data_IF_790903244893
#
_entry.id   IF_790903244893
#
_cell.length_a   1.000
_cell.length_b   1.000
_cell.length_c   1.000
_cell.angle_alpha   90.00
_cell.angle_beta   90.00
_cell.angle_gamma   90.00
#
_symmetry.space_group_name_H-M   'P 1'
#
loop_
_entity.id
_entity.type
_entity.pdbx_description
1 polymer ?
#
# COMPACT_ATOMS: atom_id res chain seq x y z
N UNK A 1 -28.82 6.93 7.86
CA UNK A 1 -27.26 5.62 7.94
C UNK A 1 -26.43 6.27 6.81
N UNK A 2 -26.24 7.18 6.05
CA UNK A 2 -25.44 7.74 5.30
C UNK A 2 -24.50 8.75 6.19
N UNK A 3 -25.32 9.67 7.00
CA UNK A 3 -24.35 10.78 7.58
C UNK A 3 -23.16 10.29 9.23
N UNK A 4 -23.86 8.97 9.35
CA UNK A 4 -23.33 8.01 10.36
C UNK A 4 -22.39 7.39 10.10
N UNK A 5 -22.01 6.66 8.94
CA UNK A 5 -21.05 6.41 7.84
C UNK A 5 -19.77 7.26 7.74
N UNK A 6 -20.36 8.50 7.13
CA UNK A 6 -19.34 9.71 6.95
C UNK A 6 -18.96 10.31 8.32
N UNK A 7 -19.28 9.93 9.14
CA UNK A 7 -18.82 10.56 10.42
C UNK A 7 -18.23 9.22 11.14
N UNK A 8 -18.12 8.28 11.28
CA UNK A 8 -17.08 7.12 11.48
C UNK A 8 -15.78 6.78 10.29
N UNK A 9 -15.77 7.36 8.93
CA UNK A 9 -14.89 7.53 8.51
C UNK A 9 -14.32 8.75 8.65
N UNK A 10 -15.04 10.03 9.26
CA UNK A 10 -14.20 11.31 9.84
C UNK A 10 -12.99 11.07 10.88
N UNK A 11 -14.09 9.87 11.77
CA UNK A 11 -13.03 10.20 13.51
C UNK A 11 -11.96 9.04 12.91
N UNK A 12 -12.25 7.61 11.85
CA UNK A 12 -11.27 7.03 11.42
C UNK A 12 -10.11 7.65 11.10
N UNK A 13 -10.30 8.62 9.73
CA UNK A 13 -8.96 9.29 9.40
C UNK A 13 -8.45 10.50 10.16
N UNK A 14 -9.23 11.14 11.26
CA UNK A 14 -8.66 11.41 12.12
C UNK A 14 -7.50 11.28 12.81
N UNK A 15 -8.36 9.74 13.16
CA UNK A 15 -7.20 8.87 14.38
C UNK A 15 -5.96 8.53 13.52
N UNK A 16 -5.87 8.14 12.72
CA UNK A 16 -4.86 7.08 11.19
C UNK A 16 -4.48 8.82 11.05
N UNK A 17 -4.85 10.08 11.03
CA UNK A 17 -3.62 11.39 10.96
C UNK A 17 -2.73 11.76 11.80
N UNK A 18 -3.77 11.50 13.23
CA UNK A 18 -2.72 11.46 14.48
C UNK A 18 -1.98 10.06 14.63
N UNK A 19 -2.08 9.36 14.18
CA UNK A 19 -0.86 8.22 14.28
C UNK A 19 0.24 8.12 13.48
N UNK A 20 -0.24 8.56 12.13
CA UNK A 20 1.10 9.27 10.93
C UNK A 20 1.99 9.98 11.73
N UNK A 21 1.18 11.20 12.16
CA UNK A 21 2.31 12.52 12.68
C UNK A 21 2.57 12.04 14.11
N UNK A 22 2.46 11.22 15.12
CA UNK A 22 2.90 10.83 16.30
C UNK A 22 4.08 9.77 15.76
N UNK A 23 3.97 8.94 14.66
CA UNK A 23 5.31 7.95 14.15
C UNK A 23 6.47 8.53 13.15
N UNK A 24 6.03 9.96 12.77
CA UNK A 24 7.20 10.35 12.07
C UNK A 24 8.53 10.20 11.74
N UNK A 25 8.52 10.23 13.27
CA UNK A 25 9.72 11.04 13.94
C UNK A 25 10.64 9.36 13.83
N UNK A 26 9.67 8.19 13.60
CA UNK A 26 10.61 7.15 14.22
C UNK A 26 10.64 6.16 11.99
N UNK A 27 10.27 7.32 10.91
CA UNK A 27 10.37 6.73 9.82
C UNK A 27 11.60 6.17 9.52
N UNK A 28 12.96 6.51 9.67
CA UNK A 28 14.38 5.89 9.41
C UNK A 28 14.77 4.65 10.30
N UNK A 29 14.17 4.65 11.62
CA UNK A 29 14.38 3.44 12.33
C UNK A 29 13.28 2.51 11.84
N UNK A 30 12.21 2.70 11.23
CA UNK A 30 11.79 1.74 11.14
C UNK A 30 11.85 1.49 9.80
N UNK A 31 12.76 1.68 8.73
CA UNK A 31 12.80 1.29 7.47
C UNK A 31 14.62 0.49 7.63
N UNK A 32 14.80 0.80 8.55
CA UNK A 32 16.45 0.26 8.74
C UNK A 32 16.50 -1.01 9.70
N UNK A 33 14.78 -0.91 10.68
CA UNK A 33 14.88 -2.47 11.92
C UNK A 33 13.76 -3.22 10.57
N UNK A 34 13.85 -2.80 9.45
CA UNK A 34 12.82 -3.40 8.48
C UNK A 34 13.81 -4.03 7.36
N UNK A 35 14.80 -3.88 7.59
CA UNK A 35 15.92 -4.34 6.81
C UNK A 35 16.03 -3.28 4.71
N UNK A 36 15.05 -2.53 5.06
CA UNK A 36 15.01 -1.87 3.44
C UNK A 36 16.21 -1.10 3.36
N UNK A 37 16.86 -0.29 3.78
CA UNK A 37 18.18 0.44 4.06
C UNK A 37 19.28 -0.88 3.16
N UNK A 38 19.12 -2.04 3.96
CA UNK A 38 20.28 -2.94 3.60
C UNK A 38 19.84 -3.72 2.78
N UNK A 39 18.64 -3.90 2.23
CA UNK A 39 18.48 -4.82 0.83
C UNK A 39 19.41 -4.13 -0.64
N UNK A 40 19.36 -5.23 -1.74
CA UNK A 40 20.22 -4.74 -2.70
C UNK A 40 18.50 -3.95 -3.38
N UNK A 41 19.06 -3.27 -4.57
CA UNK A 41 17.57 -3.25 -5.34
C UNK A 41 16.97 -4.35 -5.84
N UNK A 42 15.51 -4.35 -5.67
CA UNK A 42 14.72 -5.21 -5.59
C UNK A 42 13.12 -5.18 -5.17
N UNK A 43 12.94 -6.36 -4.86
CA UNK A 43 11.54 -6.37 -4.23
C UNK A 43 11.48 -7.89 -3.55
N UNK A 44 10.94 -7.68 -2.40
CA UNK A 44 10.67 -8.60 -1.22
C UNK A 44 9.54 -8.65 -0.65
N UNK A 45 8.72 -9.60 -0.97
CA UNK A 45 7.46 -9.64 -0.35
C UNK A 45 7.06 -11.01 0.11
N UNK A 46 6.40 -11.16 1.55
CA UNK A 46 6.78 -11.93 2.26
C UNK A 46 5.36 -12.11 3.35
N UNK A 47 5.15 -13.40 3.81
CA UNK A 47 4.26 -13.14 5.04
C UNK A 47 5.00 -14.62 6.19
N UNK A 48 4.61 -12.79 6.89
CA UNK A 48 5.53 -13.65 8.37
C UNK A 48 4.80 -13.49 9.62
N UNK A 49 4.83 -14.58 10.42
CA UNK A 49 4.52 -14.10 12.08
C UNK A 49 5.00 -13.58 12.93
N UNK A 50 3.39 -12.95 13.43
CA UNK A 50 3.60 -12.29 14.81
C UNK A 50 4.54 -13.01 15.73
N UNK A 51 5.60 -12.20 16.51
CA UNK A 51 6.36 -12.10 17.99
C UNK A 51 5.78 -13.29 18.60
N UNK A 52 4.57 -13.46 18.78
CA UNK A 52 3.75 -14.46 19.57
C UNK A 52 3.11 -15.25 19.12
N UNK A 53 3.25 -15.13 17.69
CA UNK A 53 3.02 -16.34 16.61
C UNK A 53 1.23 -16.02 16.21
N UNK A 54 0.30 -15.20 17.12
CA UNK A 54 -1.09 -15.23 17.32
C UNK A 54 -1.36 -14.75 15.93
N UNK A 55 -0.77 -13.95 15.04
CA UNK A 55 -1.35 -13.53 13.69
C UNK A 55 -0.19 -13.70 12.52
N UNK A 56 -0.36 -13.41 11.42
CA UNK A 56 0.39 -13.88 10.23
C UNK A 56 0.07 -12.16 9.53
N UNK A 57 1.30 -11.71 9.19
CA UNK A 57 0.80 -10.04 8.11
C UNK A 57 1.93 -10.64 6.83
N UNK A 58 1.39 -9.62 5.97
CA UNK A 58 2.14 -9.45 4.42
C UNK A 58 2.79 -8.39 4.87
N UNK A 59 4.42 -8.79 4.74
CA UNK A 59 4.92 -7.65 4.42
C UNK A 59 5.77 -7.64 3.15
N UNK A 60 5.95 -6.19 2.12
CA UNK A 60 6.42 -5.78 0.99
C UNK A 60 7.53 -4.89 1.72
N UNK A 61 8.46 -5.19 1.05
CA UNK A 61 9.72 -4.10 0.94
C UNK A 61 10.40 -3.93 0.05
N UNK A 62 10.24 -2.76 -1.05
CA UNK A 62 10.98 -2.59 -2.51
C UNK A 62 12.24 -1.12 -2.28
N UNK A 63 12.96 -1.78 -2.87
CA UNK A 63 14.53 -0.19 -2.86
C UNK A 63 14.23 -0.87 -4.39
N UNK A 64 14.32 0.51 -5.11
CA UNK A 64 14.33 0.87 -6.79
C UNK A 64 15.28 2.19 -6.67
N UNK A 65 15.98 2.43 -7.91
CA UNK A 65 16.40 3.93 -8.42
C UNK A 65 15.88 3.91 -9.43
N UNK A 66 15.92 5.06 -9.84
CA UNK A 66 15.13 5.15 -10.80
C UNK A 66 15.91 6.75 -11.10
N UNK A 67 15.91 6.88 -12.76
CA UNK A 67 16.76 7.70 -13.33
C UNK A 67 16.47 9.00 -13.60
N UNK A 68 15.14 9.36 -12.84
CA UNK A 68 14.00 10.61 -12.83
C UNK A 68 14.73 11.63 -11.75
N UNK A 69 14.33 12.59 -12.30
CA UNK A 69 14.53 13.91 -11.39
C UNK A 69 13.87 13.94 -9.90
N UNK A 70 13.89 14.31 -9.30
CA UNK A 70 13.56 13.89 -7.13
C UNK A 70 12.09 14.89 -7.33
N UNK A 71 12.57 15.47 -7.81
CA UNK A 71 11.11 16.57 -7.51
C UNK A 71 9.53 16.14 -8.52
N UNK A 72 10.09 15.46 -9.82
CA UNK A 72 9.15 15.08 -10.43
C UNK A 72 8.74 13.96 -10.57
N UNK A 73 9.41 13.05 -9.33
CA UNK A 73 9.41 11.58 -9.11
C UNK A 73 8.16 11.70 -8.03
N UNK A 74 8.50 12.84 -7.12
CA UNK A 74 7.76 12.96 -6.02
C UNK A 74 6.94 13.27 -6.09
N UNK A 75 6.26 14.39 -7.12
CA UNK A 75 5.13 15.01 -7.26
C UNK A 75 4.56 13.49 -8.25
N UNK A 76 5.11 12.57 -8.52
CA UNK A 76 4.30 11.81 -9.46
C UNK A 76 3.67 10.15 -8.52
N UNK A 77 4.74 9.77 -7.59
CA UNK A 77 4.46 9.21 -6.46
C UNK A 77 3.72 9.59 -5.92
N UNK A 78 3.30 10.82 -5.26
CA UNK A 78 2.18 11.36 -4.16
C UNK A 78 0.97 11.27 -4.82
N UNK A 79 0.56 11.42 -6.21
CA UNK A 79 -0.22 11.47 -7.01
C UNK A 79 -0.56 10.02 -7.38
N UNK A 80 0.01 9.16 -8.20
CA UNK A 80 -0.36 7.77 -8.28
C UNK A 80 -0.70 7.02 -6.85
N UNK A 81 0.14 7.31 -5.60
CA UNK A 81 -0.38 6.82 -4.51
C UNK A 81 -1.90 6.86 -3.92
N UNK A 82 -2.79 8.16 -4.54
CA UNK A 82 -4.11 8.72 -4.30
C UNK A 82 -4.68 7.61 -5.11
N UNK A 83 -4.43 6.55 -6.14
CA UNK A 83 -5.52 5.76 -6.21
C UNK A 83 -7.06 6.47 -7.19
N UNK A 84 -6.45 7.43 -7.73
CA UNK A 84 -7.78 8.09 -8.45
C UNK A 84 -8.37 7.49 -9.51
N UNK A 85 -7.71 6.16 -10.29
CA UNK A 85 -8.47 5.31 -11.18
C UNK A 85 -9.33 4.50 -10.31
N UNK A 86 -9.50 4.23 -9.25
CA UNK A 86 -10.21 3.53 -8.08
C UNK A 86 -11.63 4.17 -8.00
N UNK A 87 -12.74 4.51 -9.25
CA UNK A 87 -13.52 4.89 -9.10
C UNK A 87 -14.96 4.31 -8.22
N UNK A 88 -15.02 2.98 -8.39
CA UNK A 88 -16.04 2.51 -7.27
C UNK A 88 -16.88 2.94 -5.89
N UNK A 89 -18.01 3.66 -5.99
CA UNK A 89 -18.28 3.89 -4.55
C UNK A 89 -17.15 5.22 -3.98
N UNK A 90 -16.24 6.06 -5.01
CA UNK A 90 -15.07 6.75 -4.51
C UNK A 90 -15.48 7.54 -3.52
N UNK A 91 -15.41 8.23 -2.82
CA UNK A 91 -15.61 9.23 -1.93
C UNK A 91 -14.54 10.17 -0.93
N UNK A 92 -13.99 10.95 -1.58
CA UNK A 92 -12.65 11.81 -0.38
C UNK A 92 -13.28 12.69 0.54
N UNK A 93 -12.71 12.58 1.64
CA UNK A 93 -13.13 13.39 2.73
C UNK A 93 -11.95 14.60 2.73
N UNK A 94 -13.05 15.86 2.40
CA UNK A 94 -12.50 17.41 2.33
C UNK A 94 -11.74 17.72 3.63
N UNK A 95 -12.58 17.47 4.68
CA UNK A 95 -12.30 17.51 5.64
C UNK A 95 -11.05 16.79 6.08
N UNK A 96 -10.21 15.81 6.13
CA UNK A 96 -9.18 15.00 6.20
C UNK A 96 -8.09 15.02 5.38
N UNK A 97 -8.56 16.01 4.02
CA UNK A 97 -7.43 16.10 3.07
C UNK A 97 -6.55 17.74 3.04
N UNK A 98 -5.67 17.79 2.53
CA UNK A 98 -5.02 18.95 2.16
C UNK A 98 -3.43 19.12 1.39
N UNK A 99 -2.96 19.98 1.08
CA UNK A 99 -1.60 19.42 -0.28
C UNK A 99 -0.86 18.61 0.37
N UNK A 100 -0.88 18.14 1.48
CA UNK A 100 -0.31 17.32 2.15
C UNK A 100 -0.70 15.71 2.58
N UNK A 101 -1.57 15.95 2.75
CA UNK A 101 -3.03 15.05 3.27
C UNK A 101 -3.65 14.58 2.65
N UNK A 102 -4.15 13.37 2.34
CA UNK A 102 -5.50 12.84 1.33
C UNK A 102 -6.38 11.71 2.20
N UNK A 103 -7.06 11.74 2.35
CA UNK A 103 -8.46 10.84 2.83
C UNK A 103 -9.46 10.64 1.82
N UNK A 104 -9.59 9.06 1.20
CA UNK A 104 -10.92 8.52 0.60
C UNK A 104 -11.35 7.25 1.23
N UNK A 105 -12.25 6.91 0.93
CA UNK A 105 -12.75 5.82 0.89
C UNK A 105 -13.22 5.34 -0.65
N UNK A 106 -13.06 4.01 -1.11
CA UNK A 106 -14.20 3.31 -2.16
C UNK A 106 -14.10 2.02 -2.01
N UNK A 107 -14.38 1.71 -3.05
CA UNK A 107 -14.75 -0.08 -3.23
C UNK A 107 -13.89 -1.08 -4.19
N UNK A 108 -13.25 -2.11 -3.80
CA UNK A 108 -12.78 -2.70 -4.63
C UNK A 108 -13.85 -4.23 -5.13
N UNK A 109 -13.99 -4.77 -5.85
CA UNK A 109 -14.84 -5.55 -6.85
C UNK A 109 -13.97 -6.67 -7.47
N UNK A 110 -13.62 -7.86 -6.93
CA UNK A 110 -13.12 -9.04 -7.25
C UNK A 110 -14.33 -10.11 -7.67
N UNK A 111 -14.29 -10.71 -8.48
CA UNK A 111 -15.02 -11.63 -9.41
C UNK A 111 -14.65 -13.04 -8.76
N UNK A 112 -15.69 -13.66 -8.11
CA UNK A 112 -14.91 -14.98 -7.93
C UNK A 112 -15.21 -15.76 -8.89
N UNK A 113 -16.26 -16.07 -9.15
CA UNK A 113 -16.75 -16.81 -10.74
C UNK A 113 -17.48 -16.28 -11.65
N UNK A 114 -18.51 -17.06 -12.48
CA UNK A 114 -19.42 -16.37 -12.99
C UNK A 114 -20.26 -15.05 -12.80
N UNK A 115 -20.79 -16.07 -11.50
CA UNK A 115 -22.18 -15.80 -11.01
C UNK A 115 -21.64 -15.27 -9.16
N UNK A 116 -20.33 -15.10 -8.52
CA UNK A 116 -20.28 -14.18 -7.78
C UNK A 116 -19.08 -13.69 -7.69
N UNK A 117 -19.15 -12.63 -7.17
CA UNK A 117 -18.19 -11.26 -6.81
C UNK A 117 -18.10 -10.85 -5.17
N UNK A 118 -17.15 -10.70 -4.78
CA UNK A 118 -17.08 -10.58 -3.20
C UNK A 118 -15.95 -9.14 -3.53
N UNK A 119 -16.86 -7.97 -2.21
CA UNK A 119 -16.17 -7.17 -2.50
C UNK A 119 -15.25 -6.33 -1.25
N UNK A 120 -14.48 -5.40 -0.75
CA UNK A 120 -13.84 -5.00 -0.17
C UNK A 120 -14.08 -3.07 -0.48
N UNK A 121 -14.26 -2.38 0.87
CA UNK A 121 -14.50 -1.41 1.05
C UNK A 121 -12.74 -0.84 1.91
N UNK A 122 -12.37 -0.01 0.64
CA UNK A 122 -10.69 0.71 0.84
C UNK A 122 -10.66 1.82 1.96
N UNK A 123 -10.63 2.10 2.67
CA UNK A 123 -9.77 3.57 3.40
C UNK A 123 -8.86 3.93 3.86
N UNK A 124 -8.63 4.86 3.04
CA UNK A 124 -7.06 4.73 3.13
C UNK A 124 -6.72 6.93 3.22
N UNK A 125 -5.31 6.69 4.56
CA UNK A 125 -4.78 7.86 4.31
C UNK A 125 -3.13 7.96 4.20
N UNK A 126 -2.99 9.07 3.26
CA UNK A 126 -1.94 9.36 2.75
C UNK A 126 -1.28 10.62 3.84
N UNK A 127 -0.42 10.84 4.07
CA UNK A 127 0.11 12.03 4.05
C UNK A 127 2.04 12.03 3.97
N UNK A 128 2.07 13.34 2.78
CA UNK A 128 3.40 13.18 2.86
C UNK A 128 4.58 14.28 3.45
N UNK A 129 5.61 14.48 3.50
CA UNK A 129 5.96 15.17 4.41
C UNK A 129 7.71 15.40 3.44
N UNK A 130 7.78 16.85 3.45
CA UNK A 130 9.07 17.44 2.34
C UNK A 130 10.18 17.30 3.49
N UNK A 131 11.11 16.79 3.42
CA UNK A 131 12.37 16.84 3.85
C UNK A 131 13.68 17.08 2.96
N UNK A 132 14.52 17.53 4.07
CA UNK A 132 16.18 17.99 3.40
C UNK A 132 16.41 16.77 2.70
N UNK A 133 16.48 17.01 0.87
CA UNK A 133 16.93 15.88 0.04
C UNK A 133 16.24 14.77 -0.21
N UNK A 134 14.34 14.71 0.05
CA UNK A 134 13.52 14.14 -0.41
C UNK A 134 12.13 14.33 0.01
N UNK A 135 11.62 13.26 0.28
CA UNK A 135 10.18 13.53 0.41
C UNK A 135 10.01 11.94 1.24
N UNK A 136 8.93 12.13 2.18
CA UNK A 136 8.98 10.23 2.99
C UNK A 136 7.13 10.66 2.93
N UNK A 137 6.32 9.87 2.10
CA UNK A 137 4.75 9.27 2.37
C UNK A 137 4.60 7.89 3.42
N UNK A 138 3.76 8.40 3.87
CA UNK A 138 3.18 7.46 5.24
C UNK A 138 1.28 7.57 4.73
N UNK A 139 1.42 5.54 4.64
CA UNK A 139 0.55 5.29 4.49
C UNK A 139 -0.05 4.23 5.42
N UNK A 140 -1.72 4.78 5.95
CA UNK A 140 -2.54 3.93 6.55
C UNK A 140 -3.61 3.37 5.80
N UNK A 141 -4.18 2.33 6.18
CA UNK A 141 -5.58 2.14 5.62
C UNK A 141 -6.23 0.96 6.30
N UNK A 142 -7.48 1.30 6.34
CA UNK A 142 -8.78 -0.05 6.90
C UNK A 142 -9.53 -0.01 5.51
N UNK A 143 -9.31 -1.93 5.85
CA UNK A 143 -9.70 -2.59 4.40
C UNK A 143 -10.92 -3.38 5.45
N UNK A 144 -12.35 -3.30 4.72
CA UNK A 144 -13.31 -3.70 5.18
C UNK A 144 -13.88 -4.81 4.18
N UNK A 145 -14.06 -6.24 4.72
CA UNK A 145 -15.29 -7.16 3.72
C UNK A 145 -16.10 -6.77 3.89
N UNK A 146 -17.01 -7.03 2.20
CA UNK A 146 -18.23 -7.02 2.12
C UNK A 146 -19.25 -7.99 1.38
N UNK A 147 -20.39 -8.09 1.56
CA UNK A 147 -20.82 -9.21 0.86
C UNK A 147 -20.56 -10.64 1.55
N UNK A 148 -19.70 -11.16 0.13
CA UNK A 148 -18.88 -12.45 0.72
C UNK A 148 -18.44 -12.72 2.29
N UNK A 149 -17.54 -11.25 1.91
CA UNK A 149 -16.43 -11.02 3.13
C UNK A 149 -16.73 -10.40 4.48
N UNK A 150 -18.23 -10.45 4.57
CA UNK A 150 -18.85 -9.52 5.57
C UNK A 150 -18.45 -9.57 7.06
N UNK A 151 -18.02 -8.96 8.06
CA UNK A 151 -17.11 -8.91 9.14
C UNK A 151 -15.87 -9.26 9.33
N UNK A 152 -15.14 -9.34 8.42
CA UNK A 152 -14.11 -9.64 7.85
C UNK A 152 -12.82 -7.83 7.96
N UNK A 153 -11.86 -8.07 8.27
CA UNK A 153 -11.01 -6.90 8.02
C UNK A 153 -9.77 -7.45 7.94
N UNK A 154 -9.02 -5.89 7.56
CA UNK A 154 -7.41 -6.16 7.54
C UNK A 154 -7.28 -4.68 7.61
N UNK A 155 -6.05 -4.69 8.22
CA UNK A 155 -5.62 -2.80 8.50
C UNK A 155 -3.74 -2.66 7.81
N UNK A 156 -3.65 -1.57 7.00
CA UNK A 156 -2.21 -1.36 6.14
C UNK A 156 -1.67 -0.48 6.54
N UNK A 157 -0.08 -0.50 7.20
CA UNK A 157 0.65 0.61 7.39
C UNK A 157 1.82 0.86 6.60
N UNK A 158 2.13 1.84 6.09
CA UNK A 158 3.09 2.30 5.00
C UNK A 158 4.28 3.13 5.27
N UNK A 159 5.13 3.25 4.35
CA UNK A 159 6.08 4.19 4.18
C UNK A 159 7.06 3.84 2.99
N UNK A 160 7.01 5.39 2.36
CA UNK A 160 7.61 5.67 0.89
C UNK A 160 8.48 6.53 1.16
N UNK A 161 10.06 6.74 1.13
CA UNK A 161 10.38 7.22 1.39
C UNK A 161 11.29 7.69 -0.23
N UNK A 162 11.27 8.86 -0.77
CA UNK A 162 11.92 9.13 -1.62
C UNK A 162 13.23 10.20 -1.53
N UNK A 163 14.29 10.19 -2.01
CA UNK A 163 15.66 10.82 -1.46
C UNK A 163 16.24 10.89 -2.97
N UNK A 164 17.51 11.69 -2.97
CA UNK A 164 18.32 11.92 -4.29
C UNK A 164 19.71 11.03 -3.90
N UNK A 165 20.11 10.72 -5.04
CA UNK A 165 21.55 9.98 -4.68
C UNK A 165 22.45 10.26 -6.15
N UNK A 166 23.78 9.60 -5.90
CA UNK A 166 24.87 9.99 -6.75
C UNK A 166 24.05 9.33 -8.40
N UNK A 167 23.31 8.15 -8.36
CA UNK A 167 22.85 6.91 -9.06
C UNK A 167 21.53 7.27 -9.65
N UNK A 168 20.87 8.82 -9.21
CA UNK A 168 19.31 9.07 -9.27
C UNK A 168 18.47 9.45 -8.26
N UNK A 169 17.29 9.00 -8.10
CA UNK A 169 16.36 8.81 -7.21
C UNK A 169 16.00 7.77 -6.93
N UNK A 170 16.16 7.54 -5.37
CA UNK A 170 16.01 6.30 -4.61
C UNK A 170 14.54 6.19 -4.09
N UNK A 171 14.06 5.38 -4.60
CA UNK A 171 12.60 4.44 -3.94
C UNK A 171 12.88 3.56 -2.73
N UNK A 172 13.06 3.89 -1.22
CA UNK A 172 12.90 2.84 -0.06
C UNK A 172 10.98 2.81 0.03
N UNK A 173 10.66 1.61 -0.15
CA UNK A 173 9.21 1.37 0.35
C UNK A 173 9.29 -0.10 1.84
N UNK A 174 8.56 0.12 2.39
CA UNK A 174 7.86 -0.59 3.48
C UNK A 174 6.48 -0.83 3.48
N UNK A 175 5.47 -2.21 3.30
CA UNK A 175 4.02 -1.98 3.82
C UNK A 175 4.03 -2.95 4.53
N UNK A 176 3.26 -2.97 5.40
CA UNK A 176 2.63 -4.32 6.33
C UNK A 176 0.92 -4.33 6.12
N UNK A 177 0.48 -5.42 6.07
CA UNK A 177 -0.59 -5.58 6.07
C UNK A 177 -0.87 -6.70 7.17
N UNK A 178 -2.02 -6.77 8.17
CA UNK A 178 -2.33 -7.60 9.02
C UNK A 178 -3.86 -7.66 8.82
N UNK A 179 -4.39 -8.81 8.27
CA UNK A 179 -5.43 -9.56 8.37
C UNK A 179 -5.86 -9.54 9.77
N UNK A 180 -6.85 -8.87 10.57
CA UNK A 180 -7.43 -9.22 11.62
C UNK A 180 -7.91 -10.35 11.67
N UNK A 181 -8.43 -10.90 10.69
CA UNK A 181 -9.13 -11.93 10.48
C UNK A 181 -8.86 -13.40 11.43
N UNK A 182 -7.23 -13.22 11.60
CA UNK A 182 -6.60 -14.27 11.83
C UNK A 182 -6.33 -14.35 13.52
N UNK A 183 -7.17 -13.84 14.27
CA UNK A 183 -6.95 -13.89 15.70
C UNK A 183 -7.89 -14.49 16.58
N UNK A 184 -8.47 -15.51 15.55
CA UNK A 184 -9.66 -16.25 16.64
C UNK A 184 -9.61 -17.39 15.53
N UNK A 185 -10.62 -18.43 16.44
CA UNK A 185 -10.18 -20.20 16.09
C UNK A 185 -10.61 -20.53 14.52
N UNK A 186 -11.21 -19.18 13.59
CA UNK A 186 -11.51 -19.46 12.08
C UNK A 186 -10.61 -19.54 10.95
N UNK A 187 -8.96 -19.66 11.72
CA UNK A 187 -8.29 -19.90 10.72
C UNK A 187 -8.44 -21.23 9.35
N UNK A 188 -9.69 -21.82 9.56
CA UNK A 188 -10.25 -22.60 8.64
C UNK A 188 -10.93 -22.50 7.51
N UNK A 189 -11.52 -21.37 7.76
CA UNK A 189 -12.96 -20.97 7.18
C UNK A 189 -11.93 -20.44 5.10
N UNK A 190 -12.74 -21.21 4.46
CA UNK A 190 -12.10 -20.95 3.27
C UNK A 190 -12.26 -19.19 2.49
N UNK A 191 -13.10 -18.69 3.34
CA UNK A 191 -13.79 -17.48 2.89
C UNK A 191 -12.61 -16.33 3.65
N UNK A 192 -12.05 -16.86 4.62
CA UNK A 192 -10.86 -15.79 5.31
C UNK A 192 -9.45 -15.94 4.35
N UNK A 193 -9.48 -17.37 4.04
CA UNK A 193 -8.52 -17.35 3.07
C UNK A 193 -8.95 -16.76 1.58
N UNK A 194 -9.77 -16.71 0.80
CA UNK A 194 -10.02 -15.79 -0.17
C UNK A 194 -10.22 -14.26 0.31
N UNK A 195 -10.39 -13.68 1.41
CA UNK A 195 -10.61 -12.31 1.63
C UNK A 195 -9.22 -11.89 1.68
N UNK A 196 -8.40 -12.86 2.44
CA UNK A 196 -6.90 -12.19 2.35
C UNK A 196 -6.20 -12.25 1.01
N UNK A 197 -6.31 -13.26 0.34
CA UNK A 197 -6.55 -12.84 -1.04
C UNK A 197 -6.44 -11.89 -1.88
N UNK A 198 -7.89 -12.04 -1.51
CA UNK A 198 -8.70 -10.72 -2.56
C UNK A 198 -7.61 -9.34 -1.62
N UNK A 199 -7.41 -8.76 -0.23
CA UNK A 199 -6.87 -7.99 -0.17
C UNK A 199 -5.18 -7.83 -0.52
N UNK A 200 -4.33 -9.01 -0.33
CA UNK A 200 -3.47 -8.86 -1.11
C UNK A 200 -3.02 -8.87 -2.98
N UNK A 201 -3.80 -9.61 -3.38
CA UNK A 201 -4.05 -8.88 -4.54
C UNK A 201 -4.82 -7.20 -4.88
N UNK A 202 -5.58 -6.80 -4.73
CA UNK A 202 -5.65 -5.91 -4.65
C UNK A 202 -4.26 -4.89 -4.17
N UNK A 203 -3.58 -4.99 -3.28
CA UNK A 203 -2.67 -4.13 -2.93
C UNK A 203 -1.27 -4.70 -4.12
N UNK A 204 -1.52 -5.91 -4.80
CA UNK A 204 -0.55 -5.76 -5.96
C UNK A 204 -0.87 -4.82 -7.15
N UNK A 205 -2.38 -4.91 -7.23
CA UNK A 205 -2.61 -4.55 -8.68
C UNK A 205 -2.40 -2.68 -8.42
N UNK A 206 -3.01 -2.11 -7.36
CA UNK A 206 -1.88 -1.15 -6.88
C UNK A 206 -0.88 -0.85 -6.75
N UNK A 207 0.43 -1.70 -6.32
CA UNK A 207 1.98 -1.29 -6.78
C UNK A 207 1.67 -1.71 -7.72
N UNK A 208 1.11 -2.17 -9.17
CA UNK A 208 1.20 -2.09 -10.27
C UNK A 208 1.39 -1.03 -11.54
N UNK A 209 -0.04 -0.92 -10.94
CA UNK A 209 -0.58 0.74 -11.05
C UNK A 209 0.55 1.98 -10.99
N UNK A 210 0.89 1.74 -9.78
CA UNK A 210 1.88 3.21 -9.34
C UNK A 210 3.30 2.96 -10.27
N UNK A 211 3.82 1.98 -9.95
CA UNK A 211 4.79 1.40 -10.80
C UNK A 211 5.05 1.55 -11.71
N UNK A 212 4.12 1.16 -12.83
CA UNK A 212 4.12 1.44 -13.90
C UNK A 212 3.50 2.95 -14.47
N UNK A 213 2.87 3.75 -14.03
CA UNK A 213 2.68 4.62 -13.45
C UNK A 213 3.90 5.62 -14.14
N UNK A 214 4.96 5.33 -12.98
CA UNK A 214 6.35 5.67 -12.45
C UNK A 214 7.07 5.58 -13.99
N UNK A 215 7.25 4.49 -14.47
CA UNK A 215 8.00 3.40 -15.70
C UNK A 215 7.55 4.79 -17.11
N UNK A 216 6.10 4.83 -16.78
CA UNK A 216 5.90 5.97 -18.01
C UNK A 216 5.93 7.30 -18.29
N UNK A 217 6.66 7.47 -17.39
CA UNK A 217 7.25 9.00 -16.81
C UNK A 217 8.46 9.41 -17.49
N UNK A 218 9.18 8.14 -17.76
CA UNK A 218 10.69 7.67 -18.02
C UNK A 218 10.87 7.59 -19.60
N UNK A 219 9.48 7.60 -20.16
CA UNK A 219 9.48 7.74 -21.44
C UNK A 219 10.10 7.95 -22.68
N UNK A 220 10.65 9.71 -22.42
CA UNK A 220 11.28 10.30 -23.33
C UNK A 220 12.75 10.58 -23.77
N UNK A 221 12.94 9.03 -23.40
CA UNK A 221 14.37 8.79 -23.67
C UNK A 221 14.93 7.31 -24.24
N UNK A 222 15.05 7.26 -25.56
CA UNK A 222 15.06 5.64 -25.96
C UNK A 222 15.99 4.60 -25.23
N UNK A 223 16.80 5.08 -23.94
CA UNK A 223 17.19 3.95 -23.21
C UNK A 223 16.67 3.68 -22.41
N UNK A 224 15.01 4.02 -21.80
CA UNK A 224 14.61 3.45 -20.69
C UNK A 224 13.42 2.00 -21.35
N UNK A 225 13.90 1.34 -22.75
CA UNK A 225 13.47 0.17 -22.80
C UNK A 225 14.04 -1.19 -22.15
N UNK A 226 15.24 -0.84 -21.72
CA UNK A 226 15.82 -1.86 -20.60
C UNK A 226 15.26 -1.50 -18.82
N UNK A 227 15.14 -0.48 -18.82
CA UNK A 227 14.37 0.26 -17.60
C UNK A 227 12.81 -0.35 -17.16
N UNK A 228 12.30 -0.46 -18.52
CA UNK A 228 10.43 -0.97 -18.55
C UNK A 228 10.93 -2.66 -18.10
N UNK A 229 11.91 -3.33 -18.84
CA UNK A 229 11.96 -4.69 -18.67
C UNK A 229 12.44 -5.05 -17.37
N UNK A 230 13.51 -4.37 -16.55
CA UNK A 230 13.89 -4.47 -15.07
C UNK A 230 12.24 -3.94 -14.20
N UNK A 231 11.90 -3.36 -14.57
CA UNK A 231 10.98 -3.11 -13.69
C UNK A 231 9.53 -3.65 -13.76
N UNK A 232 9.50 -4.10 -14.62
CA UNK A 232 8.58 -5.24 -15.00
C UNK A 232 8.44 -6.57 -14.15
N UNK A 233 9.92 -7.09 -14.53
CA UNK A 233 10.25 -7.76 -13.62
C UNK A 233 10.96 -7.83 -12.37
N UNK A 234 10.72 -6.74 -11.45
CA UNK A 234 10.70 -6.40 -10.26
C UNK A 234 9.51 -6.22 -9.74
N UNK A 235 8.15 -6.91 -10.13
CA UNK A 235 6.97 -6.93 -9.92
C UNK A 235 6.02 -8.35 -9.87
N UNK A 236 7.23 -9.11 -9.39
CA UNK A 236 6.84 -10.52 -8.60
C UNK A 236 5.62 -10.51 -7.84
N UNK A 237 4.61 -10.86 -8.47
CA UNK A 237 3.08 -11.28 -7.77
C UNK A 237 3.54 -12.37 -7.13
N UNK A 238 3.18 -12.52 -5.39
CA UNK A 238 3.13 -13.25 -4.79
C UNK A 238 1.71 -14.04 -4.89
N UNK A 239 1.70 -15.45 -5.19
CA UNK A 239 0.72 -16.22 -5.13
C UNK A 239 0.29 -16.77 -3.09
N UNK A 240 -0.73 -17.14 -3.14
CA UNK A 240 -0.61 -17.66 -1.70
C UNK A 240 -0.18 -19.03 -1.45
N UNK A 241 -0.09 -19.93 -3.07
CA UNK A 241 0.86 -20.97 -2.83
C UNK A 241 2.09 -20.88 -2.79
N UNK A 242 2.72 -19.80 -2.98
CA UNK A 242 4.33 -19.53 -2.67
C UNK A 242 4.28 -19.13 -1.35
N UNK A 243 3.46 -19.11 -0.29
CA UNK A 243 3.39 -18.46 1.44
C UNK A 243 3.97 -20.04 1.81
N UNK A 244 5.17 -19.54 1.96
CA UNK A 244 6.40 -20.34 2.77
C UNK A 244 6.20 -19.93 4.24
N UNK A 245 5.75 -20.25 5.37
CA UNK A 245 5.69 -19.87 6.44
C UNK A 245 7.29 -20.39 6.88
N UNK A 246 7.70 -18.96 6.92
CA UNK A 246 9.00 -18.35 7.70
C UNK A 246 8.69 -18.95 9.20
#
# INVERSE_FOLDING_TARGET
MRMLEQRKDVELYTAYLTEIGSNFSSVESVLAAKGVESMHEGVVKSVVNSSDGTAKYFQYRRKTVFLLDADNLCHSVWKLTQLRYQLQDRQVCAASSSDSSYAVKFRFIKKLSASSSASIVHRLVLRRYVIKGGVIIMVKAFIEGDDAFKGMNSSESGWIRLRQSNAGTVMDMYMNQVPVCLNTVQSCDPRVAQFVETVIDFGQDNEQHVIGGIASLSLDDDRNSLERSKLTELTERLSLQQLKVE
#
